data_IF_734953652619
#
_entry.id   IF_734953652619
#
_cell.length_a   1.000
_cell.length_b   1.000
_cell.length_c   1.000
_cell.angle_alpha   90.00
_cell.angle_beta   90.00
_cell.angle_gamma   90.00
#
_symmetry.space_group_name_H-M   'P 1'
#
loop_
_entity.id
_entity.type
_entity.pdbx_description
1 polymer ?
#
# COMPACT_ATOMS: atom_id res chain seq x y z
N UNK A 1 2.72 -17.14 17.06
CA UNK A 1 2.28 -15.89 17.53
C UNK A 1 2.85 -14.77 16.60
N UNK A 2 2.08 -13.96 16.14
CA UNK A 2 2.74 -13.00 14.61
C UNK A 2 3.21 -11.82 15.42
N UNK A 3 4.95 -11.77 15.38
CA UNK A 3 5.55 -10.89 16.36
C UNK A 3 4.86 -9.79 15.57
N UNK A 4 4.63 -9.18 17.20
CA UNK A 4 3.84 -7.73 16.72
C UNK A 4 4.48 -6.49 16.02
N UNK A 5 4.01 -6.21 14.67
CA UNK A 5 5.40 -5.22 13.98
C UNK A 5 4.41 -3.66 14.60
N UNK A 6 5.83 -2.64 14.62
CA UNK A 6 5.15 -1.47 15.57
C UNK A 6 4.95 -0.66 13.99
N UNK A 7 3.81 0.58 13.90
CA UNK A 7 3.20 1.21 13.03
C UNK A 7 4.15 2.22 13.12
N UNK A 8 4.18 2.46 12.51
CA UNK A 8 5.66 3.65 12.37
C UNK A 8 4.87 5.28 11.73
N UNK A 9 3.55 5.04 10.66
CA UNK A 9 3.06 6.16 9.94
C UNK A 9 1.38 5.75 9.87
N UNK A 10 0.54 6.65 9.63
CA UNK A 10 -1.19 6.34 9.31
C UNK A 10 -1.34 7.21 8.28
N UNK A 11 -2.38 6.85 7.46
CA UNK A 11 -2.89 7.38 6.43
C UNK A 11 -4.13 7.15 6.25
N UNK A 12 -5.65 8.02 6.25
CA UNK A 12 -6.86 7.71 5.64
C UNK A 12 -7.68 7.99 4.31
N UNK A 13 -7.89 6.90 4.09
CA UNK A 13 -8.85 7.15 2.59
C UNK A 13 -9.90 8.19 2.73
N UNK A 14 -10.26 8.85 1.86
CA UNK A 14 -11.44 9.86 2.07
C UNK A 14 -11.92 9.93 0.98
N UNK A 15 -12.29 8.94 0.73
CA UNK A 15 -13.35 8.79 -0.99
C UNK A 15 -14.76 8.97 -0.21
N UNK A 16 -15.64 9.43 -1.07
CA UNK A 16 -16.77 9.91 -0.91
C UNK A 16 -17.75 8.73 -0.36
N UNK A 17 -19.09 8.96 0.57
CA UNK A 17 -19.27 7.84 1.04
C UNK A 17 -19.87 7.33 -0.58
N UNK A 18 -20.18 6.13 -0.58
CA UNK A 18 -20.85 4.90 -1.83
C UNK A 18 -20.15 5.50 -3.09
N UNK A 19 -18.81 5.43 -2.95
CA UNK A 19 -17.62 5.70 -3.99
C UNK A 19 -16.84 4.17 -3.52
N UNK A 20 -16.06 4.49 -2.36
CA UNK A 20 -15.40 3.13 -1.81
C UNK A 20 -15.65 2.81 -0.24
N UNK A 21 -15.31 2.04 0.21
CA UNK A 21 -14.59 1.62 0.88
C UNK A 21 -13.78 2.14 1.69
N UNK A 22 -13.87 3.56 3.25
CA UNK A 22 -13.13 3.80 3.45
C UNK A 22 -12.03 2.91 4.70
N UNK A 23 -10.65 3.08 4.16
CA UNK A 23 -9.32 2.33 4.73
C UNK A 23 -8.52 2.96 5.63
N UNK A 24 -7.80 2.53 6.98
CA UNK A 24 -6.80 2.72 7.32
C UNK A 24 -5.49 2.44 6.91
N UNK A 25 -4.89 3.05 6.11
CA UNK A 25 -3.12 2.50 5.83
C UNK A 25 -1.99 2.44 6.86
N UNK A 26 -1.32 2.02 7.24
CA UNK A 26 -0.59 2.25 8.29
C UNK A 26 0.99 1.16 7.40
N UNK A 27 1.88 2.07 7.87
CA UNK A 27 3.63 1.72 7.28
C UNK A 27 4.20 1.54 8.46
N UNK A 28 4.67 0.31 8.50
CA UNK A 28 5.13 -0.67 9.37
C UNK A 28 6.80 -0.61 9.34
N UNK A 29 7.05 -1.18 10.74
CA UNK A 29 8.71 -1.11 10.67
C UNK A 29 9.29 -2.21 9.78
N UNK A 30 9.16 -3.00 9.40
CA UNK A 30 9.08 -3.77 8.68
C UNK A 30 9.01 -3.66 7.25
N UNK A 31 9.13 -2.60 6.66
CA UNK A 31 9.05 -2.08 5.29
C UNK A 31 7.50 -2.53 4.60
N UNK A 32 6.37 -3.13 5.22
CA UNK A 32 5.11 -3.76 4.64
C UNK A 32 4.20 -2.16 5.18
N UNK A 33 3.31 -2.18 4.21
CA UNK A 33 2.09 -1.01 4.19
C UNK A 33 0.81 -2.33 4.54
N UNK A 34 -0.06 -2.23 5.69
CA UNK A 34 -1.63 -2.67 5.46
C UNK A 34 -2.44 -1.96 5.90
N UNK A 35 -3.48 -2.38 5.00
CA UNK A 35 -4.90 -1.66 5.15
C UNK A 35 -5.60 -2.37 6.17
N UNK A 36 -6.27 -1.50 6.68
CA UNK A 36 -7.57 -1.93 7.60
C UNK A 36 -8.84 -1.13 7.66
N UNK A 37 -10.10 -2.10 7.47
CA UNK A 37 -11.25 -1.37 7.94
C UNK A 37 -11.36 -0.13 8.31
N UNK A 38 -11.87 0.49 8.13
CA UNK A 38 -12.68 1.98 9.17
C UNK A 38 -13.33 1.49 9.66
N UNK A 39 -14.46 0.65 9.82
CA UNK A 39 -15.54 -0.17 10.57
C UNK A 39 -15.08 -0.83 11.60
N UNK A 40 -14.38 -2.09 11.36
CA UNK A 40 -14.15 -2.77 12.55
C UNK A 40 -12.34 -3.05 12.77
N UNK A 41 -11.52 -2.18 12.24
CA UNK A 41 -10.28 -2.78 12.12
C UNK A 41 -9.69 -4.06 11.45
N UNK A 42 -10.45 -4.36 10.69
CA UNK A 42 -10.53 -5.76 10.20
C UNK A 42 -8.91 -5.75 9.09
N UNK A 43 -8.14 -6.71 8.99
CA UNK A 43 -7.37 -6.53 8.03
C UNK A 43 -7.97 -6.75 6.21
N UNK A 44 -7.97 -5.78 5.57
CA UNK A 44 -7.94 -5.55 4.24
C UNK A 44 -6.99 -6.32 2.91
N UNK A 45 -5.75 -5.76 3.46
CA UNK A 45 -5.01 -6.11 2.34
C UNK A 45 -3.43 -5.68 2.86
N UNK A 46 -2.36 -6.50 2.21
CA UNK A 46 -0.83 -6.39 2.65
C UNK A 46 -0.10 -5.90 1.54
N UNK A 47 0.46 -4.92 1.47
CA UNK A 47 1.46 -4.26 0.49
C UNK A 47 2.81 -5.18 0.96
N UNK A 48 3.71 -5.84 0.40
CA UNK A 48 4.78 -6.21 0.62
C UNK A 48 6.00 -5.22 0.09
N UNK A 49 7.18 -4.88 0.73
CA UNK A 49 8.09 -4.15 0.71
C UNK A 49 8.47 -4.24 -0.42
N UNK A 50 8.89 -3.14 -1.41
CA UNK A 50 9.29 -3.15 -3.03
C UNK A 50 10.41 -3.53 -3.14
N UNK A 51 11.34 -3.65 -2.12
CA UNK A 51 12.67 -4.49 -2.52
C UNK A 51 13.22 -5.49 -1.70
N UNK A 52 14.40 -5.76 -1.30
CA UNK A 52 14.44 -7.05 -0.72
C UNK A 52 14.82 -6.72 0.67
N UNK A 53 15.51 -5.39 0.74
CA UNK A 53 15.72 -4.58 2.06
C UNK A 53 14.52 -4.20 2.22
N UNK A 54 13.70 -4.61 3.11
CA UNK A 54 12.50 -4.45 4.07
C UNK A 54 12.57 -3.10 4.73
N UNK A 55 12.52 -1.53 4.11
CA UNK A 55 13.04 -0.59 5.03
C UNK A 55 11.91 -0.02 5.97
N UNK A 56 11.81 0.22 6.37
CA UNK A 56 10.61 1.03 7.52
C UNK A 56 10.09 1.92 6.82
N UNK A 57 8.83 2.05 6.96
CA UNK A 57 7.89 3.03 6.32
C UNK A 57 7.23 4.57 7.48
N UNK A 58 7.79 5.46 6.85
CA UNK A 58 7.85 6.72 8.04
C UNK A 58 7.17 7.57 7.77
N UNK A 59 6.56 7.47 6.36
CA UNK A 59 5.05 8.72 5.88
C UNK A 59 4.71 7.67 4.33
N UNK A 60 3.52 8.25 4.94
CA UNK A 60 2.29 7.68 3.79
C UNK A 60 1.55 9.06 3.45
N UNK A 61 1.05 8.87 1.98
CA UNK A 61 -0.10 9.84 1.88
C UNK A 61 -0.66 9.46 0.16
N UNK A 62 -2.17 9.18 0.77
CA UNK A 62 -2.94 8.92 -0.71
C UNK A 62 -3.81 9.97 -1.50
N UNK A 63 -4.13 9.55 -2.74
CA UNK A 63 -4.58 10.83 -3.19
C UNK A 63 -6.29 11.09 -2.86
N UNK A 64 -6.96 11.80 -3.14
CA UNK A 64 -8.00 12.36 -2.60
C UNK A 64 -8.84 11.80 -3.14
N UNK A 65 -8.92 10.39 -4.30
CA UNK A 65 -9.43 9.73 -5.00
C UNK A 65 -9.12 8.47 -5.16
N UNK A 66 -8.22 8.51 -3.83
CA UNK A 66 -7.68 6.77 -3.53
C UNK A 66 -7.35 5.95 -4.63
N UNK A 67 -7.08 6.55 -5.48
CA UNK A 67 -6.45 5.95 -6.81
C UNK A 67 -4.81 5.67 -6.44
N UNK A 68 -4.06 6.87 -5.65
CA UNK A 68 -2.42 6.46 -5.59
C UNK A 68 -2.16 6.43 -4.50
N UNK A 69 -1.49 5.80 -3.77
CA UNK A 69 -0.46 5.51 -2.41
C UNK A 69 0.88 5.51 -2.81
N UNK A 70 1.20 6.66 -2.31
CA UNK A 70 2.67 7.15 -1.89
C UNK A 70 3.68 6.95 -0.27
N UNK A 71 4.40 6.14 -0.42
CA UNK A 71 5.10 6.32 0.56
C UNK A 71 6.92 6.21 0.69
N UNK A 72 7.07 6.52 2.04
CA UNK A 72 8.34 7.52 2.06
C UNK A 72 9.16 6.42 2.82
N UNK A 73 10.23 5.85 3.17
CA UNK A 73 11.16 4.89 3.53
C UNK A 73 12.07 5.29 4.16
N UNK A 74 13.06 5.09 4.87
CA UNK A 74 13.60 5.04 5.67
C UNK A 74 15.25 5.40 4.95
N UNK A 75 15.26 4.95 3.48
CA UNK A 75 16.37 4.82 3.18
C UNK A 75 16.36 5.64 2.14
N UNK A 76 15.25 7.17 2.42
CA UNK A 76 15.21 7.95 1.11
C UNK A 76 14.51 7.71 -0.17
N UNK A 77 14.18 6.40 -0.20
CA UNK A 77 12.97 6.05 -1.42
C UNK A 77 11.35 6.62 -0.92
N UNK A 78 10.81 7.26 -2.17
CA UNK A 78 9.78 7.27 -1.93
C UNK A 78 8.88 6.46 -3.09
N UNK A 79 7.87 5.67 -2.91
CA UNK A 79 7.54 4.87 -3.75
C UNK A 79 6.05 5.08 -3.86
N UNK A 80 5.16 4.53 -5.03
CA UNK A 80 3.64 4.89 -5.61
C UNK A 80 3.67 3.52 -5.90
N UNK A 81 1.70 3.30 -4.62
CA UNK A 81 0.84 2.21 -5.85
C UNK A 81 -0.24 3.18 -6.71
N UNK A 82 -0.86 2.61 -7.58
CA UNK A 82 -1.72 3.39 -8.41
C UNK A 82 -2.52 1.92 -8.37
N UNK A 83 -4.03 2.15 -7.98
CA UNK A 83 -5.65 1.09 -8.46
C UNK A 83 -5.33 1.32 -9.62
N UNK A 84 -5.35 0.39 -10.39
CA UNK A 84 -6.12 0.36 -11.59
C UNK A 84 -7.52 1.01 -12.29
N UNK A 85 -7.45 1.57 -13.17
CA UNK A 85 -8.72 2.14 -13.54
C UNK A 85 -9.71 1.42 -14.52
N UNK A 86 -9.98 0.09 -14.35
CA UNK A 86 -10.39 -1.10 -14.57
C UNK A 86 -12.03 -0.45 -14.09
N UNK A 87 -13.46 -0.99 -14.92
CA UNK A 87 -14.73 -0.78 -14.57
C UNK A 87 -15.35 -2.02 -14.35
N UNK A 88 -14.72 -2.78 -13.41
CA UNK A 88 -14.94 -3.69 -13.05
C UNK A 88 -14.82 -4.12 -11.62
N UNK A 89 -15.86 -4.07 -10.84
CA UNK A 89 -15.86 -3.43 -9.36
C UNK A 89 -15.27 -4.31 -8.18
N UNK A 90 -14.31 -5.50 -8.40
CA UNK A 90 -14.47 -6.73 -7.89
C UNK A 90 -13.19 -6.89 -6.80
N UNK A 91 -12.26 -6.37 -7.77
CA UNK A 91 -10.50 -6.90 -7.38
C UNK A 91 -9.68 -5.28 -7.94
N UNK A 92 -10.12 -4.46 -7.16
CA UNK A 92 -8.51 -3.24 -8.08
C UNK A 92 -7.78 -3.24 -6.90
N UNK A 93 -6.36 -4.13 -7.02
CA UNK A 93 -5.38 -3.95 -6.51
C UNK A 93 -4.23 -2.71 -6.51
N UNK A 94 -3.95 -2.67 -5.63
CA UNK A 94 -2.49 -1.69 -5.82
C UNK A 94 -1.40 -2.45 -6.54
N UNK A 95 -1.32 -1.90 -7.79
CA UNK A 95 0.28 -1.65 -8.75
C UNK A 95 1.19 -1.09 -8.54
N UNK A 96 2.40 -1.66 -8.08
CA UNK A 96 3.91 -0.45 -7.92
C UNK A 96 4.17 -0.21 -9.10
N UNK A 97 4.40 1.16 -8.94
CA UNK A 97 4.46 1.48 -10.49
C UNK A 97 6.04 2.19 -10.36
N UNK A 98 6.94 1.22 -11.20
CA UNK A 98 8.19 1.70 -11.39
C UNK A 98 8.75 2.99 -11.87
N UNK A 99 10.01 3.44 -10.75
CA UNK A 99 10.09 4.52 -11.12
C UNK A 99 10.38 4.73 -12.97
N UNK A 100 10.56 5.95 -13.61
CA UNK A 100 10.35 6.15 -14.65
C UNK A 100 11.95 6.46 -15.38
N UNK A 101 12.64 6.27 -14.54
CA UNK A 101 14.12 6.31 -15.63
C UNK A 101 15.55 5.08 -14.65
N UNK A 102 15.39 3.83 -15.08
CA UNK A 102 16.44 3.06 -14.36
C UNK A 102 17.36 2.97 -15.45
N UNK A 103 17.68 3.96 -15.15
CA UNK A 103 19.59 3.85 -15.70
C UNK A 103 20.65 2.91 -14.86
N UNK A 104 20.55 1.45 -15.08
CA UNK A 104 21.48 1.13 -14.66
C UNK A 104 21.95 0.54 -13.19
N UNK A 105 21.48 1.67 -12.51
CA UNK A 105 22.05 1.42 -10.54
C UNK A 105 21.36 1.51 -9.80
N UNK A 106 19.76 1.53 -10.69
CA UNK A 106 18.90 1.50 -9.18
C UNK A 106 18.95 -0.04 -8.78
N UNK A 107 18.00 0.09 -6.94
CA UNK A 107 18.07 -1.03 -6.43
C UNK A 107 17.07 -2.18 -6.59
N UNK A 108 17.24 -3.21 -7.28
CA UNK A 108 16.76 -4.66 -7.78
C UNK A 108 15.48 -4.31 -6.86
N UNK A 109 14.28 -4.34 -7.78
CA UNK A 109 12.88 -4.27 -7.33
C UNK A 109 12.44 -6.08 -6.82
N UNK A 110 11.79 -6.20 -5.82
CA UNK A 110 12.38 -7.58 -5.90
C UNK A 110 10.85 -8.26 -6.70
N UNK A 111 10.96 -9.17 -7.29
CA UNK A 111 9.66 -10.05 -7.89
C UNK A 111 9.06 -10.57 -7.24
N UNK A 112 8.61 -10.47 -5.33
CA UNK A 112 7.71 -9.82 -4.84
C UNK A 112 6.70 -8.83 -4.53
N UNK A 113 7.44 -7.64 -4.93
CA UNK A 113 7.17 -6.14 -4.78
C UNK A 113 5.70 -6.28 -5.36
N UNK A 114 5.18 -6.83 -6.58
CA UNK A 114 4.16 -7.00 -7.21
C UNK A 114 3.04 -7.79 -6.91
N UNK A 115 3.38 -8.58 -5.67
CA UNK A 115 2.39 -9.16 -4.57
C UNK A 115 1.35 -9.34 -3.73
N UNK A 116 0.31 -8.31 -4.23
CA UNK A 116 -0.73 -8.01 -2.92
C UNK A 116 -1.54 -9.21 -2.50
N UNK A 117 -1.13 -8.94 -1.42
CA UNK A 117 -2.47 -10.60 -0.68
C UNK A 117 -3.40 -10.05 -0.29
N UNK A 118 -4.43 -9.85 -1.36
CA UNK A 118 -5.84 -9.05 -0.83
C UNK A 118 -6.69 -10.33 -0.26
N UNK A 119 -6.95 -10.04 1.16
CA UNK A 119 -8.39 -10.49 1.25
C UNK A 119 -9.45 -10.09 1.49
N UNK A 120 -10.19 -10.72 0.09
CA UNK A 120 -11.47 -10.26 -0.55
C UNK A 120 -12.34 -9.40 0.64
N UNK A 121 -12.42 -8.50 1.01
CA UNK A 121 -13.57 -8.07 1.75
C UNK A 121 -14.35 -7.65 0.60
N UNK A 122 -15.66 -8.86 0.71
CA UNK A 122 -17.05 -8.36 -0.12
C UNK A 122 -17.89 -7.47 1.08
N UNK A 123 -17.66 -6.60 0.77
CA UNK A 123 -18.90 -5.44 1.17
C UNK A 123 -19.68 -4.98 -0.18
N UNK A 124 -20.50 -5.23 0.14
CA UNK A 124 -21.90 -4.79 -0.67
C UNK A 124 -21.92 -3.63 -1.87
#
# INVERSE_FOLDING_TARGET
MRSATQILSLCYTSAPEGVHVNVIIGGLANGKIMFWSSWDLSEVCELSCPTEECNPVLSLAVSSCSTKLYAGYSNQQVVTWVKPETGDEETGDYVLVPPPNTLHHSPQLSDKAAQSTTSVLKYF
#
